data_IF_926763400746
#
_entry.id   IF_926763400746
#
_cell.length_a   1.000
_cell.length_b   1.000
_cell.length_c   1.000
_cell.angle_alpha   90.00
_cell.angle_beta   90.00
_cell.angle_gamma   90.00
#
_symmetry.space_group_name_H-M   'P 1'
#
loop_
_entity.id
_entity.type
_entity.pdbx_description
1 polymer ?
#
# COMPACT_ATOMS: atom_id res chain seq x y z
N UNK A 1 -12.93 0.50 16.39
CA UNK A 1 -12.22 0.03 15.69
C UNK A 1 -12.35 0.41 14.50
N UNK A 2 -10.91 1.28 13.98
CA UNK A 2 -11.40 1.85 12.55
C UNK A 2 -10.97 1.04 11.30
N UNK A 3 -11.67 0.40 10.53
CA UNK A 3 -11.82 -0.56 9.83
C UNK A 3 -10.85 0.10 8.78
N UNK A 4 -9.87 -0.36 8.69
CA UNK A 4 -8.54 -0.25 7.77
C UNK A 4 -8.56 -0.90 6.48
N UNK A 5 -8.15 -0.51 5.21
CA UNK A 5 -8.45 -0.82 3.95
C UNK A 5 -8.27 -2.29 3.70
N UNK A 6 -8.24 -2.99 3.01
CA UNK A 6 -7.56 -4.52 2.38
C UNK A 6 -6.27 -4.15 2.37
N UNK A 7 -6.49 -3.38 0.95
CA UNK A 7 -5.20 -2.87 0.13
C UNK A 7 -3.78 -2.26 1.08
N UNK A 8 -4.65 -1.50 2.57
CA UNK A 8 -3.89 -1.44 3.67
C UNK A 8 -3.30 -2.24 4.12
N UNK A 9 -3.85 -3.19 4.78
CA UNK A 9 -3.76 -4.45 5.17
C UNK A 9 -2.42 -5.75 4.30
N UNK A 10 -2.60 -5.70 3.62
CA UNK A 10 -1.80 -5.84 2.15
C UNK A 10 -0.40 -5.48 2.16
N UNK A 11 -0.23 -4.57 2.25
CA UNK A 11 1.12 -3.28 2.17
C UNK A 11 1.41 -3.16 3.44
N UNK A 12 0.72 -3.57 4.55
CA UNK A 12 1.33 -3.54 6.03
C UNK A 12 2.15 -4.96 5.79
N UNK A 13 1.63 -6.11 5.84
CA UNK A 13 2.23 -7.74 5.13
C UNK A 13 3.17 -7.57 4.19
N UNK A 14 3.38 -6.87 3.40
CA UNK A 14 4.32 -6.58 2.38
C UNK A 14 5.63 -6.11 3.01
N UNK A 15 5.54 -5.14 3.94
CA UNK A 15 6.27 -3.95 4.70
C UNK A 15 7.05 -5.53 5.78
N UNK A 16 5.80 -6.35 6.40
CA UNK A 16 6.03 -7.50 7.41
C UNK A 16 7.35 -8.25 6.88
N UNK A 17 6.65 -8.79 5.80
CA UNK A 17 7.44 -9.51 5.05
C UNK A 17 9.33 -9.01 4.59
N UNK A 18 9.21 -8.10 4.55
CA UNK A 18 10.64 -7.25 3.98
C UNK A 18 11.79 -7.47 5.44
N UNK A 19 10.48 -7.19 6.71
CA UNK A 19 11.23 -6.85 8.08
C UNK A 19 11.81 -8.63 8.50
N UNK A 20 10.64 -9.68 8.05
CA UNK A 20 11.41 -10.68 8.65
C UNK A 20 12.34 -11.79 7.89
N UNK A 21 12.49 -11.55 6.49
CA UNK A 21 12.89 -11.55 5.22
C UNK A 21 14.87 -12.13 5.68
N UNK A 22 15.01 -13.01 5.61
CA UNK A 22 16.61 -13.76 5.43
C UNK A 22 17.42 -13.76 4.33
N UNK A 23 16.84 -12.91 2.79
CA UNK A 23 17.06 -12.94 1.44
C UNK A 23 18.46 -12.46 1.85
N UNK A 24 19.56 -13.02 1.37
CA UNK A 24 20.77 -12.65 1.17
C UNK A 24 21.10 -11.92 -0.16
N UNK A 25 20.25 -11.84 -1.24
CA UNK A 25 20.29 -10.49 -2.18
C UNK A 25 19.07 -10.54 -2.41
N UNK A 26 18.92 -9.11 -3.06
CA UNK A 26 17.77 -8.36 -3.84
C UNK A 26 17.00 -8.82 -4.96
N UNK A 27 18.10 -9.80 -5.44
CA UNK A 27 16.92 -10.98 -6.36
C UNK A 27 15.79 -11.75 -5.49
N UNK A 28 16.15 -12.19 -4.58
CA UNK A 28 15.83 -13.41 -3.61
C UNK A 28 14.51 -12.31 -3.14
N UNK A 29 14.61 -11.51 -2.14
CA UNK A 29 13.63 -10.54 -2.12
C UNK A 29 12.45 -10.13 -2.78
N UNK A 30 13.08 -9.75 -3.94
CA UNK A 30 12.19 -9.53 -4.66
C UNK A 30 11.19 -10.74 -5.02
N UNK A 31 11.94 -12.02 -5.19
CA UNK A 31 10.95 -12.85 -5.46
C UNK A 31 10.03 -13.58 -4.35
N UNK A 32 10.11 -13.42 -2.90
CA UNK A 32 9.70 -13.47 -1.75
C UNK A 32 8.75 -12.31 -1.99
N UNK A 33 8.76 -11.57 -2.38
CA UNK A 33 7.53 -10.22 -2.18
C UNK A 33 6.33 -10.69 -3.47
N UNK A 34 7.24 -11.08 -4.48
CA UNK A 34 6.36 -11.34 -5.82
C UNK A 34 5.22 -12.42 -5.33
N UNK A 35 5.77 -13.91 -4.49
CA UNK A 35 5.27 -14.61 -4.32
C UNK A 35 4.17 -14.38 -2.89
N UNK A 36 4.27 -13.52 -2.16
CA UNK A 36 3.66 -12.98 -1.28
C UNK A 36 2.62 -11.78 -1.99
N UNK A 37 2.70 -11.03 -2.80
CA UNK A 37 1.57 -10.51 -3.61
C UNK A 37 0.65 -11.98 -4.25
N UNK A 38 1.26 -12.62 -4.62
CA UNK A 38 0.34 -13.95 -5.12
C UNK A 38 -0.17 -14.77 -4.19
N UNK A 39 -0.15 -14.97 -3.22
CA UNK A 39 -0.83 -15.75 -1.89
C UNK A 39 -2.19 -14.39 -1.65
N UNK A 40 -1.83 -12.93 -1.34
CA UNK A 40 -2.46 -12.40 -0.77
C UNK A 40 -3.23 -11.72 -2.09
N UNK A 41 -3.75 -12.09 -3.03
CA UNK A 41 -4.60 -12.05 -4.52
C UNK A 41 -5.22 -13.39 -4.83
N UNK A 42 -4.75 -14.76 -4.52
CA UNK A 42 -5.34 -15.70 -5.09
C UNK A 42 -5.75 -16.61 -3.87
N UNK A 43 -5.42 -16.53 -2.62
CA UNK A 43 -5.61 -16.98 -1.47
C UNK A 43 -7.16 -16.29 -0.64
N UNK A 44 -6.97 -15.13 -1.11
CA UNK A 44 -7.85 -14.55 -0.01
C UNK A 44 -9.52 -14.40 -0.68
N UNK A 45 -10.28 -14.62 -0.08
CA UNK A 45 -12.02 -14.94 -0.40
C UNK A 45 -12.30 -13.87 -1.53
N UNK A 46 -12.00 -12.74 -1.30
CA UNK A 46 -11.97 -11.61 -2.15
C UNK A 46 -10.93 -11.41 -2.94
N UNK A 47 -10.79 -12.12 -4.30
CA UNK A 47 -9.97 -11.40 -4.70
C UNK A 47 -10.05 -9.68 -5.74
N UNK A 48 -9.11 -8.93 -4.57
CA UNK A 48 -9.73 -7.79 -4.62
C UNK A 48 -8.84 -6.77 -5.48
N UNK A 49 -8.97 -6.39 -6.67
CA UNK A 49 -8.42 -5.50 -7.70
C UNK A 49 -7.61 -4.35 -6.73
N UNK A 50 -8.24 -3.99 -5.73
CA UNK A 50 -7.73 -2.62 -4.88
C UNK A 50 -6.26 -3.44 -4.14
N UNK A 51 -6.34 -4.86 -4.00
CA UNK A 51 -5.20 -5.53 -3.76
C UNK A 51 -4.26 -5.55 -4.35
N UNK A 52 -4.31 -5.64 -5.64
CA UNK A 52 -3.35 -6.18 -6.69
C UNK A 52 -2.74 -5.17 -7.24
N UNK A 53 -3.63 -3.98 -7.24
CA UNK A 53 -2.98 -2.83 -7.43
C UNK A 53 -2.29 -1.68 -6.48
N UNK A 54 -2.58 -2.14 -5.27
CA UNK A 54 -2.14 -1.50 -3.97
C UNK A 54 -0.91 -2.29 -3.74
N UNK A 55 -0.25 -3.07 -4.07
CA UNK A 55 0.51 -4.20 -4.01
C UNK A 55 1.75 -3.80 -4.95
N UNK A 56 1.06 -3.88 -6.36
CA UNK A 56 2.08 -3.50 -7.64
C UNK A 56 2.84 -1.78 -7.34
N UNK A 57 1.62 -0.75 -6.85
CA UNK A 57 2.27 0.27 -6.76
C UNK A 57 3.07 0.52 -5.63
N UNK A 58 2.59 -0.09 -4.27
CA UNK A 58 3.67 -0.37 -3.28
C UNK A 58 5.16 -0.92 -3.99
N UNK A 59 5.38 -1.54 -4.59
CA UNK A 59 6.74 -2.43 -5.15
C UNK A 59 7.36 -1.55 -6.24
N UNK A 60 6.51 -1.17 -6.94
CA UNK A 60 7.45 0.01 -7.75
C UNK A 60 7.61 1.16 -6.71
N UNK A 61 6.86 1.91 -5.86
CA UNK A 61 7.40 3.23 -5.08
C UNK A 61 8.81 2.45 -4.03
N UNK A 62 8.54 1.25 -3.84
CA UNK A 62 9.71 1.27 -2.69
C UNK A 62 11.25 0.72 -3.80
N UNK A 63 10.91 0.13 -5.18
CA UNK A 63 11.97 -0.41 -5.52
C UNK A 63 12.54 0.84 -6.74
N UNK A 64 12.12 2.42 -6.74
CA UNK A 64 12.45 3.15 -7.56
C UNK A 64 13.50 4.11 -7.58
N UNK A 65 13.98 3.20 -6.10
CA UNK A 65 15.28 3.99 -5.45
C UNK A 65 16.27 3.32 -5.75
N UNK A 66 17.70 3.71 -6.24
CA UNK A 66 18.66 2.72 -6.32
C UNK A 66 19.60 2.32 -5.44
N UNK A 67 20.06 0.72 -5.76
CA UNK A 67 20.41 0.04 -4.81
C UNK A 67 21.75 -0.05 -4.84
N UNK A 68 22.17 0.15 -5.99
CA UNK A 68 23.23 -0.58 -6.64
C UNK A 68 24.96 -0.23 -5.87
N UNK A 69 24.89 0.53 -4.70
CA UNK A 69 25.73 0.70 -3.42
C UNK A 69 25.99 0.03 -2.57
N UNK A 70 24.66 -0.68 -1.96
CA UNK A 70 23.94 -1.24 -0.67
C UNK A 70 24.37 -2.44 -0.29
N UNK A 71 24.78 -2.58 0.71
CA UNK A 71 24.64 -4.01 1.14
C UNK A 71 23.62 -4.63 1.40
N UNK A 72 23.06 -5.76 1.00
CA UNK A 72 22.05 -6.24 1.43
C UNK A 72 21.01 -5.89 2.63
N UNK A 73 21.52 -6.09 4.12
CA UNK A 73 20.85 -5.34 5.11
C UNK A 73 20.70 -4.05 4.65
N UNK A 74 21.28 -3.21 4.35
CA UNK A 74 20.92 -1.15 4.11
C UNK A 74 19.73 -1.09 3.27
N UNK A 75 19.56 -2.05 2.19
CA UNK A 75 18.85 -2.22 0.89
C UNK A 75 17.53 -2.31 1.44
N UNK A 76 17.12 -3.40 2.86
CA UNK A 76 16.49 -3.63 3.58
C UNK A 76 15.55 -2.95 4.49
N UNK A 77 16.77 -2.27 5.10
CA UNK A 77 16.11 -1.38 6.13
C UNK A 77 15.52 0.10 5.49
N UNK A 78 16.18 0.39 3.98
CA UNK A 78 15.88 1.34 2.85
C UNK A 78 14.40 0.82 2.41
N UNK A 79 13.87 -0.16 2.00
CA UNK A 79 12.81 -0.75 1.84
C UNK A 79 11.63 -0.25 2.89
N UNK A 80 12.16 -0.62 3.89
CA UNK A 80 10.89 -0.44 4.89
C UNK A 80 10.66 0.89 5.25
N UNK A 81 11.78 1.71 5.20
CA UNK A 81 11.40 3.24 5.59
C UNK A 81 10.48 3.61 4.33
N UNK A 82 11.19 3.61 3.39
CA UNK A 82 9.94 4.16 1.97
C UNK A 82 8.82 2.91 1.91
N UNK A 83 8.40 1.99 2.66
CA UNK A 83 7.20 1.17 2.79
C UNK A 83 6.80 1.85 3.89
N UNK A 84 6.77 2.39 4.96
CA UNK A 84 7.00 3.47 5.79
C UNK A 84 5.83 4.60 5.56
N UNK A 85 6.90 5.36 4.60
CA UNK A 85 6.33 6.67 3.97
C UNK A 85 4.99 6.50 2.96
N UNK A 86 5.10 5.05 2.52
CA UNK A 86 4.05 5.26 1.39
C UNK A 86 2.49 5.07 2.27
N UNK A 87 3.06 4.00 3.01
CA UNK A 87 1.48 3.51 4.12
C UNK A 87 0.99 5.06 4.76
N UNK A 88 2.09 6.12 5.46
CA UNK A 88 1.59 7.32 5.81
C UNK A 88 0.73 7.93 5.14
N UNK A 89 1.30 8.10 3.71
CA UNK A 89 1.01 8.86 2.87
C UNK A 89 -0.93 8.11 2.18
N UNK A 90 -0.30 6.93 2.28
CA UNK A 90 -2.09 6.36 2.02
C UNK A 90 -3.07 5.87 3.00
N UNK A 91 -2.44 6.45 4.06
CA UNK A 91 -3.43 6.83 5.20
C UNK A 91 -4.01 7.96 5.48
N UNK A 92 -3.05 9.07 5.11
CA UNK A 92 -3.86 10.35 4.88
C UNK A 92 -4.22 10.94 4.15
N UNK A 93 -4.38 9.89 2.83
CA UNK A 93 -4.56 10.62 1.67
C UNK A 93 -6.47 10.62 1.91
N UNK A 94 -7.17 9.82 2.27
CA UNK A 94 -8.91 10.02 2.64
C UNK A 94 -9.22 11.53 3.09
N UNK A 95 -8.38 12.26 4.22
CA UNK A 95 -8.44 13.51 4.66
C UNK A 95 -8.25 14.72 3.97
N UNK A 96 -6.96 14.19 3.18
CA UNK A 96 -6.15 15.25 1.64
C UNK A 96 -7.53 15.51 0.92
N UNK A 97 -8.08 14.07 0.25
CA UNK A 97 -9.86 13.94 -0.53
C UNK A 97 -10.28 14.90 0.17
N UNK A 98 -11.13 14.79 1.46
CA UNK A 98 -11.74 15.41 2.22
C UNK A 98 -11.71 17.19 2.05
N UNK A 99 -10.26 17.38 2.53
CA UNK A 99 -9.85 18.74 2.52
C UNK A 99 -10.10 19.24 0.69
N UNK A 100 -9.51 18.77 0.02
CA UNK A 100 -10.03 18.85 -1.55
C UNK A 100 -11.27 19.30 -2.53
N UNK A 101 -12.18 18.24 -1.44
CA UNK A 101 -13.37 18.01 -1.89
C UNK A 101 -14.61 18.93 -1.23
N UNK A 102 -14.41 19.86 -0.11
CA UNK A 102 -15.35 20.91 0.79
C UNK A 102 -15.72 21.73 -0.72
N UNK A 103 -15.10 22.58 -1.24
CA UNK A 103 -15.06 23.61 -2.16
C UNK A 103 -16.84 23.44 -3.24
N UNK A 104 -16.33 21.80 -3.36
CA UNK A 104 -17.65 21.34 -4.76
C UNK A 104 -18.85 20.91 -3.43
N UNK A 105 -19.24 21.32 -2.49
CA UNK A 105 -20.58 21.10 -1.62
C UNK A 105 -20.68 22.28 -0.98
N UNK A 106 -21.79 23.22 -1.66
CA UNK A 106 -22.41 24.31 -1.83
C UNK A 106 -23.82 24.20 -0.83
N UNK A 107 -23.69 25.36 -0.01
CA UNK A 107 -25.45 25.48 0.81
C UNK A 107 -26.23 25.04 -0.53
N UNK A 108 -27.40 24.29 0.11
CA UNK A 108 -28.27 23.79 -0.64
C UNK A 108 -28.36 22.78 -1.65
N UNK A 109 -27.23 21.80 -1.28
CA UNK A 109 -27.01 20.88 -2.96
C UNK A 109 -27.91 19.45 -2.30
N UNK A 110 -28.11 18.60 -2.65
CA UNK A 110 -28.37 17.20 -2.98
C UNK A 110 -27.33 16.44 -3.68
N UNK A 111 -27.07 15.64 -2.32
CA UNK A 111 -26.06 15.03 -3.05
C UNK A 111 -26.53 13.69 -3.34
N UNK A 112 -26.67 13.23 -4.58
CA UNK A 112 -26.56 11.42 -4.82
C UNK A 112 -25.45 10.41 -4.31
N UNK A 113 -25.33 10.10 -3.72
CA UNK A 113 -24.02 8.63 -3.34
C UNK A 113 -24.68 7.35 -3.78
N UNK A 114 -24.15 6.47 -4.66
CA UNK A 114 -24.20 4.95 -4.82
C UNK A 114 -23.48 4.02 -3.92
N UNK A 115 -24.19 2.85 -2.93
CA UNK A 115 -23.63 2.27 -2.33
C UNK A 115 -22.91 2.60 -1.04
N UNK A 116 -21.69 1.71 -0.55
CA UNK A 116 -20.85 2.30 0.28
C UNK A 116 -19.65 2.71 -0.21
N UNK A 117 -19.23 3.53 -0.08
CA UNK A 117 -17.84 3.71 -0.13
C UNK A 117 -17.15 5.36 0.79
N UNK A 118 -15.78 5.08 1.63
CA UNK A 118 -15.44 5.51 2.80
C UNK A 118 -14.47 5.81 2.44
N UNK A 119 -14.88 6.94 1.02
CA UNK A 119 -13.89 8.15 0.67
C UNK A 119 -14.43 9.07 0.20
N UNK A 120 -16.31 9.08 0.47
CA UNK A 120 -17.42 9.63 0.12
C UNK A 120 -18.14 9.67 1.69
N UNK A 121 -17.89 8.91 2.28
CA UNK A 121 -18.16 8.95 4.09
C UNK A 121 -16.97 9.70 5.06
#
# INVERSE_FOLDING_TARGET
>A
MQKTSVAITAIRTLIDVINRSSAGTMSQLSRELKSAVILLTTQTDSSMPSVKSGCELFLRFITLAKFDTFEIDECRQKLIERGEVFLERTLSSRQRIAEYSQEFIVDGSIILTHSYSRVVL
#
